data_IF_648555890005
#
_entry.id   IF_648555890005
#
_cell.length_a   1.000
_cell.length_b   1.000
_cell.length_c   1.000
_cell.angle_alpha   90.00
_cell.angle_beta   90.00
_cell.angle_gamma   90.00
#
_symmetry.space_group_name_H-M   'P 1'
#
loop_
_entity.id
_entity.type
_entity.pdbx_description
1 polymer ?
#
# COMPACT_ATOMS: atom_id res chain seq x y z
N UNK A 1 -15.02 -3.84 14.34
CA UNK A 1 -14.49 -3.13 13.40
C UNK A 1 -13.63 -3.48 12.38
N UNK A 2 -12.68 -4.76 12.86
CA UNK A 2 -11.36 -5.17 12.03
C UNK A 2 -12.46 -6.11 11.14
N UNK A 3 -13.84 -6.72 11.04
CA UNK A 3 -14.35 -7.63 10.12
C UNK A 3 -14.58 -6.67 9.02
N UNK A 4 -15.16 -5.62 9.12
CA UNK A 4 -15.99 -4.91 8.07
C UNK A 4 -14.81 -4.28 7.04
N UNK A 5 -13.25 -3.81 7.78
CA UNK A 5 -12.37 -3.93 7.06
C UNK A 5 -11.55 -4.38 5.77
N UNK A 6 -12.14 -6.21 6.42
CA UNK A 6 -11.67 -7.22 5.32
C UNK A 6 -12.22 -7.81 4.08
N UNK A 7 -13.38 -6.91 4.14
CA UNK A 7 -14.19 -6.58 2.99
C UNK A 7 -14.56 -5.74 2.21
N UNK A 8 -13.33 -4.68 2.39
CA UNK A 8 -12.92 -3.85 1.53
C UNK A 8 -12.24 -4.10 0.34
N UNK A 9 -12.10 -3.39 -0.91
CA UNK A 9 -11.28 -3.01 -1.77
C UNK A 9 -9.90 -2.74 -1.44
N UNK A 10 -8.80 -2.82 -1.38
CA UNK A 10 -7.06 -2.86 -1.34
C UNK A 10 -7.59 -0.89 -1.80
N UNK A 11 -8.21 -0.20 -3.07
CA UNK A 11 -8.13 0.90 -3.17
C UNK A 11 -9.08 1.70 -2.27
N UNK A 12 -9.71 1.31 -1.52
CA UNK A 12 -10.77 1.65 -0.53
C UNK A 12 -9.95 2.10 0.98
N UNK A 13 -9.49 0.41 0.93
CA UNK A 13 -8.10 1.37 2.20
C UNK A 13 -6.96 1.85 2.17
N UNK A 14 -6.51 1.94 1.16
CA UNK A 14 -5.75 3.25 0.96
C UNK A 14 -5.95 4.60 1.19
N UNK A 15 -7.41 4.46 0.26
CA UNK A 15 -8.21 6.02 0.80
C UNK A 15 -8.46 5.94 1.82
N UNK A 16 -9.46 5.15 2.72
CA UNK A 16 -9.09 5.43 3.88
C UNK A 16 -8.16 5.54 5.06
N UNK A 17 -6.86 5.04 4.92
CA UNK A 17 -5.76 5.26 5.68
C UNK A 17 -5.33 6.68 5.28
N UNK A 18 -5.23 7.15 3.87
CA UNK A 18 -4.84 8.42 3.53
C UNK A 18 -5.40 9.53 4.38
N UNK A 19 -7.13 9.00 3.98
CA UNK A 19 -8.17 10.26 4.52
C UNK A 19 -8.13 10.43 6.00
N UNK A 20 -7.43 9.22 6.95
CA UNK A 20 -7.51 9.23 8.41
C UNK A 20 -5.73 10.11 8.70
N UNK A 21 -5.07 9.84 7.95
CA UNK A 21 -3.97 10.34 8.12
C UNK A 21 -4.16 12.20 7.83
N UNK A 22 -4.95 12.58 6.72
CA UNK A 22 -5.14 13.82 6.62
C UNK A 22 -5.86 14.50 7.60
N UNK A 23 -6.91 13.55 8.10
CA UNK A 23 -7.55 14.17 8.66
C UNK A 23 -6.98 14.82 10.69
N UNK A 24 -5.83 13.80 10.70
CA UNK A 24 -4.86 13.58 12.02
C UNK A 24 -4.26 15.33 11.55
N UNK A 25 -3.55 14.81 10.96
CA UNK A 25 -2.80 16.27 10.30
C UNK A 25 -3.88 17.55 10.30
N UNK A 26 -5.03 17.58 9.69
CA UNK A 26 -5.97 18.81 9.85
C UNK A 26 -6.45 19.51 11.15
N UNK A 27 -6.61 18.49 11.91
CA UNK A 27 -7.13 18.59 13.35
C UNK A 27 -5.93 18.90 14.17
N UNK A 28 -4.76 18.86 14.20
CA UNK A 28 -3.28 19.16 14.76
C UNK A 28 -3.44 20.29 14.10
N UNK A 29 -3.47 21.02 13.16
CA UNK A 29 -3.57 21.91 12.24
C UNK A 29 -4.23 23.28 12.81
N UNK A 30 -5.34 22.73 12.97
CA UNK A 30 -6.79 23.38 13.77
C UNK A 30 -5.96 23.96 15.23
N UNK A 31 -5.78 22.50 16.14
CA UNK A 31 -5.32 22.80 17.69
C UNK A 31 -4.05 23.70 17.66
N UNK A 32 -3.19 23.47 16.55
CA UNK A 32 -1.93 24.37 16.93
C UNK A 32 -2.35 26.05 16.40
N UNK A 33 -3.10 26.07 15.34
CA UNK A 33 -3.22 27.51 14.72
C UNK A 33 -4.30 27.97 16.01
N UNK A 34 -4.87 27.35 17.00
CA UNK A 34 -5.69 28.33 17.94
C UNK A 34 -5.29 28.26 18.86
N UNK A 35 -4.31 27.43 19.33
CA UNK A 35 -3.02 27.75 20.59
C UNK A 35 -2.19 28.71 20.21
N UNK A 36 -1.83 28.72 18.76
CA UNK A 36 -0.70 30.02 18.55
C UNK A 36 -1.37 31.33 18.73
N UNK A 37 -2.68 31.45 17.87
CA UNK A 37 -3.31 32.46 18.50
C UNK A 37 -3.85 33.04 19.34
N UNK A 38 -3.87 32.23 20.46
CA UNK A 38 -4.34 32.83 21.63
C UNK A 38 -3.58 32.83 22.51
N UNK A 39 -1.87 32.48 22.40
CA UNK A 39 -0.84 32.63 23.17
C UNK A 39 0.36 33.79 22.62
N UNK A 40 0.29 33.74 21.37
CA UNK A 40 1.25 34.72 20.53
C UNK A 40 1.29 36.54 20.64
N UNK A 41 2.14 36.54 20.68
CA UNK A 41 2.13 38.10 20.93
C UNK A 41 1.26 38.81 20.19
N UNK A 42 0.73 39.91 21.09
CA UNK A 42 -0.72 40.91 20.53
C UNK A 42 -1.93 39.52 20.67
N UNK A 43 -1.80 38.03 21.02
CA UNK A 43 -3.07 37.79 21.24
C UNK A 43 -4.01 37.90 22.09
N UNK A 44 -5.07 37.25 22.37
CA UNK A 44 -5.66 37.36 23.78
C UNK A 44 -5.47 37.14 25.19
N UNK A 45 -4.34 36.26 25.54
CA UNK A 45 -3.97 35.68 26.60
C UNK A 45 -2.65 36.72 26.92
N UNK A 46 -1.91 37.29 25.91
CA UNK A 46 -0.98 37.84 26.59
C UNK A 46 -1.43 39.69 26.14
N UNK A 47 -2.36 39.84 25.50
CA UNK A 47 -3.70 41.28 25.80
C UNK A 47 -3.81 40.86 27.07
N UNK A 48 -3.92 40.38 28.21
CA UNK A 48 -5.16 40.22 29.57
C UNK A 48 -3.39 40.18 30.25
N UNK A 49 -2.48 39.91 30.14
CA UNK A 49 -1.29 40.14 30.94
C UNK A 49 -0.96 41.69 31.08
N UNK A 50 -0.81 41.91 29.58
CA UNK A 50 -0.60 43.38 29.50
C UNK A 50 -1.40 44.55 30.29
N UNK A 51 -2.94 44.13 30.41
CA UNK A 51 -4.04 44.85 30.79
C UNK A 51 -3.86 44.77 32.31
N UNK A 52 -3.20 43.41 32.86
CA UNK A 52 -3.01 43.27 34.12
C UNK A 52 -1.16 44.26 35.10
N UNK A 53 -0.76 43.77 34.09
CA UNK A 53 0.75 45.20 34.22
C UNK A 53 -0.02 46.32 34.23
N UNK A 54 -0.16 46.86 33.24
CA UNK A 54 -0.75 48.56 32.82
C UNK A 54 -1.62 48.56 34.30
N UNK A 55 -2.53 47.90 34.67
CA UNK A 55 -3.15 48.04 35.69
C UNK A 55 -2.46 48.44 37.58
N UNK A 56 -1.49 47.61 37.63
CA UNK A 56 -0.93 47.17 38.81
C UNK A 56 0.38 48.70 38.37
N UNK A 57 0.76 49.10 37.13
CA UNK A 57 1.51 50.33 37.14
C UNK A 57 0.62 51.67 37.34
N UNK A 58 -0.52 51.62 36.98
CA UNK A 58 -1.55 52.80 37.16
C UNK A 58 -2.22 53.02 38.68
N UNK A 59 -1.75 51.66 39.29
CA UNK A 59 -2.00 52.12 40.80
C UNK A 59 -1.43 52.12 41.88
N UNK A 60 -0.29 51.17 41.43
CA UNK A 60 0.87 51.17 43.03
C UNK A 60 2.42 52.35 42.22
N UNK A 61 2.66 53.01 43.64
CA UNK A 61 3.66 53.45 42.85
C UNK A 61 5.14 53.22 42.39
N UNK A 62 6.04 53.42 41.39
CA UNK A 62 6.61 52.55 41.31
C UNK A 62 7.83 52.76 42.33
N UNK A 63 8.65 51.73 42.55
CA UNK A 63 9.61 50.97 43.55
C UNK A 63 10.64 52.18 43.09
N UNK A 64 11.04 52.31 41.81
CA UNK A 64 12.09 53.02 41.15
C UNK A 64 12.40 54.72 40.97
N UNK A 65 10.74 55.21 41.95
CA UNK A 65 10.22 56.76 41.65
C UNK A 65 10.49 56.96 43.18
N UNK A 66 11.28 58.63 43.48
CA UNK A 66 11.48 58.78 44.77
C UNK A 66 10.10 59.88 44.91
N UNK A 67 9.19 59.92 44.02
CA UNK A 67 8.34 60.81 44.39
C UNK A 67 7.37 60.54 45.63
N UNK A 68 7.42 59.54 46.16
CA UNK A 68 6.67 59.18 47.01
C UNK A 68 7.38 59.68 48.35
N UNK A 69 8.58 59.76 48.66
CA UNK A 69 9.60 60.30 49.81
C UNK A 69 9.69 61.47 49.45
N UNK A 70 9.59 62.27 48.19
CA UNK A 70 9.17 63.64 47.54
C UNK A 70 8.08 64.53 48.60
N UNK A 71 7.11 63.50 48.20
CA UNK A 71 6.00 63.76 48.64
C UNK A 71 6.00 63.87 50.42
N UNK A 72 6.72 62.67 50.99
CA UNK A 72 6.57 63.04 52.46
C UNK A 72 8.21 63.76 52.98
N UNK A 73 9.17 64.13 52.13
CA UNK A 73 9.59 65.79 52.19
C UNK A 73 8.15 66.80 52.76
N UNK A 74 7.79 67.08 51.90
CA UNK A 74 6.63 68.16 52.04
C UNK A 74 5.41 68.11 53.24
N UNK A 75 5.47 66.77 53.39
CA UNK A 75 4.43 66.70 54.30
C UNK A 75 4.97 66.88 56.12
N UNK A 76 6.12 66.44 55.94
CA UNK A 76 6.65 66.69 57.07
C UNK A 76 7.32 67.91 57.56
N UNK A 77 7.11 68.93 56.07
CA UNK A 77 6.89 70.46 56.58
C UNK A 77 6.01 71.12 57.21
N UNK A 78 4.81 70.35 57.19
CA UNK A 78 3.86 71.34 57.73
C UNK A 78 2.75 70.52 58.82
N UNK A 79 3.27 69.45 58.88
CA UNK A 79 3.28 68.04 59.98
C UNK A 79 3.74 68.88 61.32
N UNK A 80 3.17 68.81 62.86
CA UNK A 80 3.07 69.37 64.05
C UNK A 80 2.72 68.03 64.79
N UNK A 81 1.97 66.94 64.71
CA UNK A 81 2.13 66.04 65.35
C UNK A 81 3.20 65.15 65.08
N UNK A 82 4.17 65.01 66.46
CA UNK A 82 5.22 63.90 66.68
C UNK A 82 5.15 62.64 66.39
N UNK A 83 4.13 61.73 66.38
CA UNK A 83 3.65 60.51 66.01
C UNK A 83 3.79 60.41 65.21
N UNK A 84 2.66 61.33 64.23
CA UNK A 84 2.91 61.40 62.61
C UNK A 84 4.32 61.58 61.94
N UNK A 85 4.63 62.68 62.60
CA UNK A 85 6.05 62.98 61.95
C UNK A 85 7.16 61.56 61.87
N UNK A 86 7.00 60.89 63.06
CA UNK A 86 8.08 59.80 63.24
C UNK A 86 7.29 58.28 62.28
N UNK A 87 6.11 58.28 62.00
CA UNK A 87 5.53 57.25 60.94
C UNK A 87 5.60 57.42 59.64
N UNK A 88 5.75 58.88 59.45
CA UNK A 88 6.28 59.25 57.93
C UNK A 88 7.85 59.09 57.61
N UNK A 89 8.59 59.51 58.56
CA UNK A 89 10.21 58.86 58.82
C UNK A 89 10.22 56.95 58.66
N UNK A 90 9.71 56.69 59.01
CA UNK A 90 9.29 54.95 59.12
C UNK A 90 8.80 54.65 57.74
N UNK A 91 7.85 55.16 56.99
CA UNK A 91 7.35 54.68 55.63
C UNK A 91 8.35 55.59 54.73
N UNK A 92 9.18 56.61 54.76
CA UNK A 92 10.52 57.27 54.44
C UNK A 92 11.36 55.96 54.36
N UNK A 93 12.00 55.36 54.99
CA UNK A 93 12.71 54.29 55.64
C UNK A 93 12.43 53.01 54.59
N UNK A 94 11.27 52.87 54.93
CA UNK A 94 10.76 51.55 54.54
C UNK A 94 11.26 51.64 52.43
N UNK A 95 10.13 53.11 52.12
CA UNK A 95 10.23 53.29 50.82
C UNK A 95 11.81 53.57 50.10
N UNK A 96 12.70 53.66 50.92
CA UNK A 96 14.04 53.72 50.76
C UNK A 96 15.10 51.92 50.67
N UNK A 97 14.36 51.47 51.33
CA UNK A 97 14.69 50.01 51.33
C UNK A 97 14.16 49.42 50.30
N UNK A 98 12.94 49.58 49.93
CA UNK A 98 12.29 49.23 48.23
C UNK A 98 12.80 49.83 47.24
N UNK A 99 13.21 50.56 47.31
CA UNK A 99 14.13 51.65 45.95
C UNK A 99 15.44 50.70 46.09
N UNK A 100 15.91 50.69 47.04
CA UNK A 100 17.53 49.82 47.26
C UNK A 100 17.49 48.70 46.68
N UNK A 101 16.04 47.88 47.01
CA UNK A 101 15.79 46.41 46.37
C UNK A 101 16.34 46.09 45.21
N UNK A 102 15.02 47.32 44.60
CA UNK A 102 14.71 46.83 43.08
C UNK A 102 15.55 47.37 42.10
N UNK A 103 16.29 48.70 43.14
CA UNK A 103 17.88 48.83 41.87
C UNK A 103 19.01 47.82 41.64
N UNK A 104 19.27 47.12 42.97
CA UNK A 104 20.04 46.29 43.18
C UNK A 104 19.24 45.04 42.07
N UNK A 105 18.01 44.39 41.79
CA UNK A 105 18.20 44.06 41.17
C UNK A 105 17.93 43.90 39.73
N UNK A 106 17.59 44.98 39.17
CA UNK A 106 18.24 46.12 37.96
C UNK A 106 19.21 46.36 37.92
N UNK A 107 20.77 46.23 38.76
CA UNK A 107 22.31 45.86 37.89
C UNK A 107 22.70 44.62 38.03
N UNK A 108 21.51 43.56 38.62
CA UNK A 108 21.97 42.39 38.44
C UNK A 108 21.68 41.19 37.28
N UNK A 109 20.25 42.51 36.56
CA UNK A 109 19.67 41.58 35.40
C UNK A 109 20.16 42.34 34.06
N UNK A 110 20.17 41.31 33.82
CA UNK A 110 20.76 40.92 31.87
C UNK A 110 19.57 42.09 31.00
N UNK A 111 19.53 43.22 30.39
CA UNK A 111 19.15 43.64 29.44
C UNK A 111 18.78 43.25 28.10
N UNK A 112 19.97 42.53 27.76
CA UNK A 112 19.80 41.74 26.15
C UNK A 112 21.38 42.41 25.65
N UNK A 113 22.18 41.85 24.56
CA UNK A 113 22.85 42.37 24.25
C UNK A 113 23.05 43.31 23.27
N UNK A 114 21.33 44.09 22.56
CA UNK A 114 21.21 45.54 21.76
C UNK A 114 22.24 46.10 22.17
N UNK A 115 22.71 47.55 21.22
CA UNK A 115 23.25 48.79 21.82
C UNK A 115 22.11 49.38 22.53
N UNK A 116 20.96 49.47 22.09
CA UNK A 116 20.14 50.37 23.23
C UNK A 116 19.19 49.55 23.95
N UNK A 117 19.97 48.30 24.32
CA UNK A 117 19.81 47.81 25.73
C UNK A 117 20.80 48.11 26.70
N UNK A 118 21.92 48.32 26.06
CA UNK A 118 22.89 49.26 27.03
C UNK A 118 22.47 50.31 27.30
N UNK A 119 22.20 50.87 26.18
CA UNK A 119 21.69 52.52 26.58
C UNK A 119 20.46 52.82 27.74
N UNK A 120 19.68 51.76 28.07
CA UNK A 120 18.54 51.66 28.90
C UNK A 120 19.23 51.19 30.19
N UNK A 121 19.93 50.39 30.24
CA UNK A 121 21.06 50.34 31.19
C UNK A 121 21.74 51.26 31.85
N UNK A 122 22.09 51.89 30.89
CA UNK A 122 22.89 53.00 32.10
C UNK A 122 21.30 54.41 32.18
N UNK A 123 20.52 54.45 31.39
CA UNK A 123 20.04 55.05 31.92
C UNK A 123 19.06 55.21 33.13
N UNK A 124 18.59 53.55 33.82
CA UNK A 124 18.39 53.01 35.25
C UNK A 124 19.42 53.22 36.19
N UNK A 125 20.69 52.79 35.59
CA UNK A 125 21.78 52.51 36.66
C UNK A 125 22.58 53.46 36.98
N UNK A 126 22.66 54.81 35.89
CA UNK A 126 23.00 55.77 36.13
C UNK A 126 22.22 56.99 36.48
N UNK A 127 21.24 57.29 34.87
CA UNK A 127 20.44 58.53 35.37
C UNK A 127 19.60 58.74 35.90
N UNK A 128 18.89 57.71 36.76
CA UNK A 128 17.79 57.57 37.11
C UNK A 128 18.33 57.42 38.79
N UNK A 129 19.48 56.68 38.85
CA UNK A 129 20.11 56.28 40.15
C UNK A 129 20.78 57.57 41.41
N UNK A 130 21.02 58.11 40.36
CA UNK A 130 22.35 59.01 40.65
C UNK A 130 21.98 60.37 41.58
N UNK A 131 20.68 60.87 40.89
CA UNK A 131 20.17 61.76 41.76
C UNK A 131 19.07 61.34 42.96
N UNK A 132 19.10 60.31 42.60
CA UNK A 132 17.78 59.36 44.10
C UNK A 132 18.67 59.32 44.85
N UNK A 133 19.82 58.87 44.56
CA UNK A 133 21.37 59.00 45.85
C UNK A 133 21.34 59.81 46.88
N UNK A 134 21.95 60.80 45.89
CA UNK A 134 21.73 62.43 46.74
C UNK A 134 20.81 62.80 47.24
N UNK A 135 19.79 62.55 46.67
CA UNK A 135 18.45 63.11 47.78
C UNK A 135 17.93 62.33 48.85
N UNK A 136 18.33 61.10 48.69
CA UNK A 136 18.15 59.90 49.65
C UNK A 136 18.92 60.42 50.92
N UNK A 137 20.17 60.98 50.53
CA UNK A 137 21.31 61.32 51.22
C UNK A 137 21.08 62.55 52.19
N UNK A 138 21.00 63.91 51.36
CA UNK A 138 20.59 64.92 51.86
C UNK A 138 19.22 64.76 52.72
N UNK A 139 18.29 63.63 52.45
CA UNK A 139 17.13 63.49 52.92
C UNK A 139 17.10 62.89 54.29
N UNK A 140 18.12 62.06 54.56
CA UNK A 140 18.26 61.00 55.87
C UNK A 140 18.85 61.84 56.41
N UNK A 141 20.44 62.31 56.07
CA UNK A 141 21.19 62.74 56.56
C UNK A 141 21.29 64.33 57.56
N UNK A 142 20.50 64.95 57.06
CA UNK A 142 20.42 66.70 56.97
C UNK A 142 19.05 66.90 57.44
N UNK A 143 17.85 66.68 56.14
CA UNK A 143 16.45 67.07 56.26
C UNK A 143 15.87 66.60 57.16
N UNK A 144 16.02 65.06 57.54
CA UNK A 144 14.77 64.83 58.75
C UNK A 144 15.69 64.77 60.06
N UNK A 145 16.93 65.56 60.50
CA UNK A 145 17.54 65.99 61.42
C UNK A 145 17.02 67.07 61.64
N UNK A 146 17.10 68.38 60.84
CA UNK A 146 16.43 69.78 60.94
C UNK A 146 14.48 69.71 61.14
N UNK A 147 14.03 68.62 60.65
CA UNK A 147 12.82 68.45 61.09
C UNK A 147 12.37 67.75 63.02
N UNK A 148 13.16 67.05 62.74
CA UNK A 148 13.35 66.59 64.55
C UNK A 148 13.62 67.36 65.33
N UNK A 149 14.45 68.85 64.98
CA UNK A 149 14.84 69.73 65.95
C UNK A 149 14.10 70.72 66.02
N UNK A 150 13.50 70.83 64.92
CA UNK A 150 11.82 71.81 64.69
C UNK A 150 12.49 72.90 64.11
N UNK A 151 13.71 73.24 63.70
CA UNK A 151 14.25 74.02 62.76
C UNK A 151 13.60 73.93 61.38
N UNK A 152 12.53 74.14 60.97
CA UNK A 152 11.50 73.44 60.08
C UNK A 152 11.87 74.91 58.49
N UNK A 153 12.30 76.36 59.15
CA UNK A 153 12.66 77.05 57.61
C UNK A 153 13.82 76.99 57.10
N UNK A 154 14.19 75.97 57.90
CA UNK A 154 16.13 75.39 57.04
C UNK A 154 15.31 74.30 55.89
N UNK A 155 15.15 73.51 57.17
CA UNK A 155 14.11 72.01 56.22
C UNK A 155 13.85 72.79 54.88
N UNK A 156 12.38 73.79 54.86
CA UNK A 156 11.52 74.34 53.44
C UNK A 156 12.73 74.79 52.56
N UNK A 157 13.81 75.49 53.27
CA UNK A 157 14.77 75.74 52.18
C UNK A 157 15.65 74.58 51.48
N UNK A 158 16.00 73.65 52.55
CA UNK A 158 16.56 72.46 51.85
C UNK A 158 15.93 71.31 51.02
N UNK A 159 14.68 71.61 51.27
CA UNK A 159 13.32 70.73 50.02
C UNK A 159 12.93 72.12 49.21
N UNK A 160 12.80 72.92 49.19
CA UNK A 160 12.88 73.61 47.91
C UNK A 160 13.99 73.60 47.26
N UNK A 161 14.95 74.03 47.71
CA UNK A 161 16.37 74.02 46.55
C UNK A 161 16.73 72.57 46.55
N UNK A 162 17.82 72.20 46.91
CA UNK A 162 18.75 70.67 46.68
C UNK A 162 17.67 69.36 46.84
N UNK A 163 16.31 68.98 47.59
CA UNK A 163 15.68 68.06 47.49
C UNK A 163 14.81 68.01 46.61
N UNK A 164 14.62 69.53 45.71
CA UNK A 164 13.50 69.40 44.77
C UNK A 164 14.48 69.01 43.28
N UNK A 165 15.46 69.98 43.55
CA UNK A 165 16.67 69.50 42.13
C UNK A 165 16.96 68.36 41.84
N UNK A 166 17.02 67.68 42.87
CA UNK A 166 17.80 65.98 42.85
C UNK A 166 16.23 65.60 42.23
N UNK A 167 15.10 65.71 42.80
CA UNK A 167 13.52 64.87 42.21
C UNK A 167 13.55 65.26 40.89
N UNK A 168 13.74 66.45 40.47
CA UNK A 168 13.83 66.76 39.11
C UNK A 168 14.72 66.18 38.10
N UNK A 169 15.56 66.18 38.95
CA UNK A 169 16.68 65.22 38.37
C UNK A 169 16.69 63.54 37.87
N UNK A 170 16.42 63.52 38.80
CA UNK A 170 15.49 61.93 39.20
C UNK A 170 13.72 62.12 37.97
N UNK A 171 13.44 62.98 37.98
CA UNK A 171 12.24 62.77 37.34
C UNK A 171 12.52 62.58 35.30
N UNK A 172 13.48 63.47 35.32
CA UNK A 172 14.02 63.26 33.92
C UNK A 172 14.75 61.84 33.47
N UNK A 173 15.52 61.34 34.53
CA UNK A 173 15.96 60.47 34.21
C UNK A 173 14.57 59.23 34.08
N UNK A 174 13.76 59.16 34.84
CA UNK A 174 13.27 58.33 34.63
C UNK A 174 11.78 58.32 33.53
N UNK A 175 11.75 59.37 33.16
CA UNK A 175 10.78 59.33 32.26
C UNK A 175 11.98 59.44 30.67
N UNK A 176 13.40 59.33 30.79
CA UNK A 176 14.14 59.14 29.67
C UNK A 176 13.89 57.17 30.06
N UNK A 177 14.28 56.67 30.87
CA UNK A 177 14.03 55.12 31.27
C UNK A 177 12.26 54.72 30.69
N UNK A 178 11.14 55.32 30.51
CA UNK A 178 10.02 55.32 30.56
C UNK A 178 9.76 55.37 28.85
N UNK A 179 10.63 56.31 28.33
CA UNK A 179 10.64 56.79 26.73
C UNK A 179 11.34 55.37 26.25
N UNK A 180 12.16 55.03 26.46
CA UNK A 180 13.26 54.24 26.09
C UNK A 180 12.86 52.41 26.23
N UNK A 181 11.78 52.26 27.16
CA UNK A 181 11.39 51.19 27.51
C UNK A 181 10.10 51.31 26.53
N UNK A 182 9.41 52.31 26.22
CA UNK A 182 8.28 52.12 25.65
C UNK A 182 8.83 51.67 23.63
N UNK A 183 9.72 52.59 23.17
CA UNK A 183 10.08 52.25 22.01
C UNK A 183 10.76 50.93 21.89
N UNK A 184 11.58 50.00 23.00
CA UNK A 184 12.26 48.68 22.81
C UNK A 184 11.14 48.06 23.27
N UNK A 185 9.69 47.89 23.70
CA UNK A 185 8.39 47.34 24.20
C UNK A 185 8.31 46.87 22.66
N UNK A 186 8.35 48.04 21.71
CA UNK A 186 7.33 48.60 20.56
C UNK A 186 8.27 47.50 19.21
N UNK A 187 9.48 47.62 19.23
CA UNK A 187 10.19 46.95 18.51
C UNK A 187 10.52 45.40 18.89
N UNK A 188 10.37 45.07 20.18
CA UNK A 188 9.97 44.15 20.14
C UNK A 188 8.64 43.08 19.71
N UNK A 189 7.58 43.70 20.29
CA UNK A 189 6.39 43.05 19.40
C UNK A 189 6.16 43.19 17.91
N UNK A 190 7.27 44.35 17.43
CA UNK A 190 6.74 43.98 15.83
C UNK A 190 7.76 42.98 15.42
N UNK A 191 9.04 42.59 15.90
CA UNK A 191 9.65 41.75 16.03
C UNK A 191 9.31 40.16 16.06
N UNK A 192 8.42 39.95 17.05
CA UNK A 192 7.53 38.77 17.52
C UNK A 192 6.40 38.42 16.92
N UNK A 193 5.82 39.59 16.34
CA UNK A 193 4.88 39.16 15.38
C UNK A 193 5.16 38.87 14.00
N UNK A 194 6.21 39.84 13.74
CA UNK A 194 6.59 39.53 11.85
C UNK A 194 7.40 38.04 12.03
N UNK A 195 8.13 37.55 13.14
CA UNK A 195 8.53 36.41 13.42
C UNK A 195 7.41 35.02 13.87
N UNK A 196 6.26 35.48 13.68
CA UNK A 196 5.66 34.07 13.78
C UNK A 196 4.31 34.38 13.16
N UNK A 197 4.29 35.53 12.27
CA UNK A 197 4.13 35.41 11.05
C UNK A 197 4.35 34.65 9.60
N UNK A 198 5.73 35.20 9.71
CA UNK A 198 6.38 34.05 8.56
C UNK A 198 6.54 31.88 9.05
N UNK A 199 6.84 32.16 10.15
CA UNK A 199 6.48 30.61 10.99
C UNK A 199 5.42 30.38 10.87
N UNK A 200 4.35 30.63 10.93
CA UNK A 200 2.71 30.27 10.90
C UNK A 200 2.88 30.04 9.19
N UNK A 201 3.13 31.01 8.55
CA UNK A 201 3.14 30.67 6.62
C UNK A 201 3.95 29.71 6.47
N UNK A 202 5.28 28.81 6.89
CA UNK A 202 6.15 27.95 6.50
C UNK A 202 5.24 26.99 7.30
N UNK A 203 4.88 27.03 8.47
CA UNK A 203 3.83 25.71 8.68
C UNK A 203 2.93 25.18 7.68
N UNK A 204 2.21 25.82 7.53
CA UNK A 204 0.99 25.72 6.63
C UNK A 204 1.59 25.44 5.62
N UNK A 205 2.62 26.03 4.73
CA UNK A 205 3.04 25.37 3.48
C UNK A 205 3.71 24.20 3.56
N UNK A 206 3.97 24.19 4.89
CA UNK A 206 4.72 22.31 5.20
C UNK A 206 3.55 21.51 5.16
N UNK A 207 2.42 21.57 5.97
CA UNK A 207 1.48 21.17 6.26
C UNK A 207 0.79 20.82 4.81
N UNK A 208 0.43 21.70 3.87
CA UNK A 208 -0.20 21.51 2.25
C UNK A 208 0.72 20.34 1.49
N UNK A 209 2.22 20.64 1.78
CA UNK A 209 3.12 19.94 1.14
C UNK A 209 2.35 18.27 1.53
N UNK A 210 2.84 17.93 3.05
CA UNK A 210 2.28 16.90 3.53
C UNK A 210 0.86 16.28 2.78
N UNK A 211 -0.13 16.91 2.50
CA UNK A 211 -1.33 16.66 2.00
C UNK A 211 -0.82 16.13 0.16
N UNK A 212 -0.32 16.64 -0.13
CA UNK A 212 0.04 16.62 -1.65
C UNK A 212 0.87 15.50 -1.29
N UNK A 213 1.94 15.28 -1.09
CA UNK A 213 2.74 13.43 -0.80
C UNK A 213 2.05 12.38 -0.51
N UNK A 214 1.43 12.87 0.60
CA UNK A 214 0.13 11.87 1.05
C UNK A 214 -0.33 11.15 -0.63
N UNK A 215 -1.41 12.25 -0.77
CA UNK A 215 -2.21 11.92 -2.01
C UNK A 215 -1.23 11.23 -3.37
N UNK A 216 -0.04 12.42 -3.53
CA UNK A 216 0.56 11.58 -4.35
C UNK A 216 1.44 9.96 -4.04
N UNK A 217 1.69 9.37 -2.86
CA UNK A 217 2.37 8.13 -2.76
C UNK A 217 0.74 7.59 -2.87
N UNK A 218 -0.24 8.04 -2.30
CA UNK A 218 -1.68 6.65 -2.86
C UNK A 218 -1.86 6.52 -4.17
N UNK A 219 -1.60 7.37 -4.74
CA UNK A 219 -2.20 7.29 -6.22
C UNK A 219 -0.79 6.26 -7.24
N UNK A 220 0.04 6.78 -6.81
CA UNK A 220 1.55 5.77 -7.07
C UNK A 220 1.31 4.14 -6.42
N UNK A 221 0.55 4.03 -5.42
CA UNK A 221 0.30 2.79 -4.52
C UNK A 221 -0.51 1.99 -5.68
N UNK A 222 -1.79 2.92 -5.23
CA UNK A 222 -3.05 2.37 -6.54
C UNK A 222 -2.72 2.04 -7.65
N UNK A 223 -1.98 2.82 -8.77
CA UNK A 223 -1.50 2.71 -9.89
C UNK A 223 -0.64 1.08 -9.78
N UNK A 224 0.41 1.20 -8.28
CA UNK A 224 1.24 0.18 -8.89
C UNK A 224 0.64 -1.25 -8.42
N UNK A 225 -0.21 -1.22 -7.64
CA UNK A 225 -0.54 -2.71 -7.01
C UNK A 225 -2.33 -3.00 -7.38
N UNK A 226 -2.54 -2.06 -7.02
CA UNK A 226 -4.45 -2.26 -7.69
C UNK A 226 -4.84 -2.73 -9.00
N UNK A 227 -3.42 -1.76 -10.21
CA UNK A 227 -4.27 -1.95 -11.30
C UNK A 227 -3.23 -3.13 -11.85
N UNK A 228 -1.97 -3.74 -12.03
CA UNK A 228 -1.99 -4.62 -12.34
C UNK A 228 -2.89 -6.25 -11.77
N UNK A 229 -2.82 -5.96 -10.71
CA UNK A 229 -4.12 -6.75 -9.84
C UNK A 229 -5.56 -7.68 -10.66
N UNK A 230 -6.09 -6.41 -10.81
CA UNK A 230 -7.15 -5.86 -11.87
C UNK A 230 -6.92 -6.86 -13.33
N UNK A 231 -5.64 -6.13 -13.57
CA UNK A 231 -5.42 -7.20 -14.95
C UNK A 231 -5.15 -8.85 -14.80
N UNK A 232 -5.01 -8.94 -13.49
CA UNK A 232 -4.60 -10.89 -13.47
C UNK A 232 -6.36 -11.11 -13.13
N UNK A 233 -7.03 -10.84 -12.47
CA UNK A 233 -8.05 -10.94 -12.35
C UNK A 233 -9.34 -11.20 -13.55
N UNK A 234 -9.15 -9.92 -14.14
CA UNK A 234 -9.98 -10.13 -15.58
C UNK A 234 -9.54 -11.05 -16.55
N UNK A 235 -8.68 -11.59 -16.73
CA UNK A 235 -7.30 -12.64 -17.33
C UNK A 235 -7.81 -13.95 -16.71
N UNK A 236 -8.00 -14.16 -15.18
CA UNK A 236 -7.64 -15.16 -15.11
C UNK A 236 -9.58 -15.62 -15.46
N UNK A 237 -10.37 -14.44 -14.91
CA UNK A 237 -12.25 -14.59 -15.58
C UNK A 237 -12.03 -15.26 -16.70
N UNK A 238 -11.53 -14.22 -17.89
CA UNK A 238 -11.53 -14.90 -19.36
C UNK A 238 -11.47 -16.40 -19.48
N UNK A 239 -9.90 -16.76 -18.96
CA UNK A 239 -9.69 -18.32 -18.75
C UNK A 239 -10.93 -19.27 -18.16
N UNK A 240 -11.57 -18.87 -16.84
CA UNK A 240 -12.55 -19.08 -16.59
C UNK A 240 -13.67 -19.81 -17.19
N UNK A 241 -13.95 -18.82 -18.11
CA UNK A 241 -14.72 -18.94 -19.28
C UNK A 241 -14.44 -20.15 -20.16
N UNK A 242 -13.08 -20.84 -20.87
CA UNK A 242 -12.54 -20.96 -21.39
C UNK A 242 -12.05 -20.31 -22.59
N UNK A 243 -12.26 -19.01 -22.78
CA UNK A 243 -11.23 -18.14 -23.60
C UNK A 243 -9.97 -18.20 -23.50
N UNK A 244 -8.77 -19.11 -23.57
CA UNK A 244 -7.47 -19.26 -23.90
C UNK A 244 -6.99 -18.00 -25.13
N UNK A 245 -7.50 -17.43 -25.71
CA UNK A 245 -6.75 -16.32 -26.51
C UNK A 245 -6.54 -14.90 -25.60
N UNK A 246 -6.91 -15.00 -24.73
CA UNK A 246 -6.37 -13.83 -24.19
C UNK A 246 -4.82 -13.29 -23.92
N UNK A 247 -4.52 -11.90 -24.42
CA UNK A 247 -3.36 -11.77 -24.66
C UNK A 247 -2.46 -12.36 -22.64
N UNK A 248 -1.24 -12.15 -22.76
CA UNK A 248 0.15 -12.77 -22.09
C UNK A 248 -0.12 -11.14 -20.89
N UNK A 249 -0.06 -11.32 -19.73
CA UNK A 249 -0.50 -10.26 -18.58
C UNK A 249 1.20 -9.86 -18.54
N UNK A 250 1.26 -8.13 -19.00
CA UNK A 250 2.56 -7.58 -18.86
C UNK A 250 2.88 -6.73 -17.74
N UNK A 251 3.17 -7.12 -16.60
CA UNK A 251 3.76 -6.78 -15.12
C UNK A 251 5.06 -6.31 -15.36
N UNK A 252 5.38 -5.00 -15.56
CA UNK A 252 6.82 -4.74 -15.34
C UNK A 252 7.91 -4.48 -14.14
N UNK A 253 7.01 -4.98 -13.16
CA UNK A 253 7.62 -4.80 -11.88
C UNK A 253 8.62 -5.99 -11.20
N UNK A 254 9.20 -5.68 -11.02
CA UNK A 254 10.41 -6.47 -10.32
C UNK A 254 10.33 -7.45 -8.98
N UNK A 255 9.30 -6.84 -8.37
CA UNK A 255 8.45 -7.50 -6.97
C UNK A 255 7.62 -8.78 -7.04
N UNK A 256 6.65 -9.18 -5.83
CA UNK A 256 5.82 -10.17 -5.97
C UNK A 256 4.83 -9.96 -7.28
N UNK A 257 4.52 -9.15 -7.61
CA UNK A 257 3.30 -8.74 -8.78
C UNK A 257 3.76 -9.31 -10.48
N UNK A 258 5.19 -8.58 -10.47
CA UNK A 258 6.05 -9.46 -11.86
C UNK A 258 5.65 -10.43 -11.87
N UNK A 259 6.61 -11.48 -10.80
CA UNK A 259 6.49 -12.80 -10.41
C UNK A 259 5.08 -13.44 -10.50
N UNK A 260 4.48 -13.10 -9.81
CA UNK A 260 2.73 -13.36 -10.46
C UNK A 260 2.77 -13.54 -11.61
N UNK A 261 2.55 -12.03 -12.40
CA UNK A 261 2.21 -12.25 -13.76
C UNK A 261 3.16 -13.02 -14.51
N UNK A 262 4.13 -13.09 -14.21
CA UNK A 262 5.08 -14.31 -14.70
C UNK A 262 4.63 -15.94 -14.81
N UNK A 263 4.41 -16.41 -13.86
CA UNK A 263 3.43 -17.38 -13.12
C UNK A 263 2.60 -17.88 -13.80
N UNK A 264 2.05 -17.12 -14.07
CA UNK A 264 0.39 -16.76 -14.46
C UNK A 264 0.25 -17.10 -16.06
N UNK A 265 1.29 -16.25 -16.73
CA UNK A 265 1.46 -16.82 -17.68
C UNK A 265 2.25 -18.15 -18.54
N UNK A 266 3.00 -18.51 -17.69
CA UNK A 266 3.03 -19.98 -17.20
C UNK A 266 1.86 -21.08 -17.45
N UNK A 267 0.86 -20.20 -16.96
CA UNK A 267 0.22 -20.99 -16.79
C UNK A 267 -0.59 -21.26 -17.51
N UNK A 268 -1.08 -20.05 -18.11
CA UNK A 268 -1.47 -19.42 -19.85
C UNK A 268 -1.05 -20.73 -20.95
N UNK A 269 0.07 -20.79 -20.88
CA UNK A 269 1.08 -21.50 -22.08
C UNK A 269 0.50 -23.02 -21.75
N UNK A 270 1.38 -23.54 -20.22
CA UNK A 270 0.50 -24.87 -20.42
C UNK A 270 -0.74 -25.30 -20.50
N UNK A 271 -2.13 -24.40 -20.06
CA UNK A 271 -3.57 -24.92 -20.54
C UNK A 271 -3.51 -24.79 -22.07
N UNK A 272 -2.79 -23.61 -23.21
CA UNK A 272 -3.24 -23.84 -24.49
C UNK A 272 -2.53 -25.10 -25.08
N UNK A 273 -0.90 -25.28 -24.34
CA UNK A 273 -0.25 -26.84 -24.55
C UNK A 273 -1.20 -28.04 -24.61
N UNK A 274 -1.51 -28.24 -23.62
CA UNK A 274 -2.96 -29.33 -23.22
C UNK A 274 -3.88 -29.10 -24.14
N UNK A 275 -4.47 -27.73 -24.16
CA UNK A 275 -5.78 -28.43 -25.50
C UNK A 275 -5.56 -28.33 -26.85
N UNK A 276 -4.18 -27.93 -27.40
CA UNK A 276 -3.46 -28.29 -28.67
C UNK A 276 -3.34 -29.99 -28.42
N UNK A 277 -3.03 -30.30 -27.51
CA UNK A 277 -2.46 -31.70 -27.77
C UNK A 277 -3.68 -32.93 -27.32
N UNK A 278 -4.73 -32.15 -26.91
CA UNK A 278 -6.47 -32.54 -26.46
C UNK A 278 -6.94 -32.51 -27.99
N UNK A 279 -6.45 -31.24 -28.71
CA UNK A 279 -7.16 -31.32 -30.11
C UNK A 279 -6.37 -32.58 -31.25
N UNK A 280 -5.14 -32.02 -31.37
CA UNK A 280 -4.11 -33.27 -32.01
C UNK A 280 -4.60 -35.09 -32.00
N UNK A 281 -5.04 -35.15 -30.25
CA UNK A 281 -5.34 -36.60 -30.52
C UNK A 281 -6.86 -36.52 -31.07
N UNK A 282 -8.02 -35.81 -31.08
CA UNK A 282 -9.25 -35.54 -31.01
C UNK A 282 -8.87 -36.31 -32.73
N UNK A 283 -8.31 -35.32 -33.50
CA UNK A 283 -8.05 -35.56 -34.77
C UNK A 283 -7.69 -36.75 -34.98
N UNK A 284 -6.40 -37.68 -34.64
CA UNK A 284 -6.14 -38.78 -34.86
C UNK A 284 -7.37 -39.75 -34.93
N UNK A 285 -8.00 -40.01 -33.60
CA UNK A 285 -8.62 -40.66 -33.22
C UNK A 285 -9.86 -40.37 -34.60
N UNK A 286 -10.43 -39.18 -34.98
CA UNK A 286 -11.47 -38.96 -35.92
C UNK A 286 -10.83 -39.49 -37.34
N UNK A 287 -9.49 -39.95 -37.50
CA UNK A 287 -8.82 -40.14 -38.68
C UNK A 287 -9.21 -41.47 -38.77
N UNK A 288 -8.56 -42.44 -37.58
CA UNK A 288 -8.21 -43.29 -37.05
C UNK A 288 -9.78 -44.68 -36.80
N UNK A 289 -11.14 -43.54 -36.90
CA UNK A 289 -12.50 -44.03 -36.56
C UNK A 289 -12.86 -43.80 -38.53
N UNK A 290 -12.32 -42.79 -39.20
CA UNK A 290 -12.83 -43.07 -40.71
C UNK A 290 -12.31 -44.37 -41.22
N UNK A 291 -10.92 -44.36 -40.70
CA UNK A 291 -9.79 -46.06 -41.77
C UNK A 291 -10.85 -47.24 -41.26
N UNK A 292 -10.90 -47.01 -39.58
CA UNK A 292 -11.82 -48.49 -39.16
C UNK A 292 -13.58 -48.58 -39.93
N UNK A 293 -13.79 -47.54 -40.41
CA UNK A 293 -14.92 -47.53 -40.58
C UNK A 293 -14.95 -48.02 -42.62
N UNK A 294 -14.15 -47.89 -43.32
CA UNK A 294 -13.65 -47.87 -44.13
C UNK A 294 -13.15 -49.62 -44.26
N UNK A 295 -12.60 -49.65 -43.42
CA UNK A 295 -11.85 -51.14 -43.16
C UNK A 295 -13.37 -52.27 -43.23
N UNK A 296 -13.96 -51.87 -42.06
CA UNK A 296 -15.01 -52.74 -42.11
C UNK A 296 -16.05 -52.47 -43.56
N UNK A 297 -16.29 -51.75 -44.33
CA UNK A 297 -16.99 -51.61 -45.17
C UNK A 297 -16.29 -53.02 -46.38
N UNK A 298 -14.97 -53.02 -46.44
CA UNK A 298 -14.30 -53.72 -47.23
C UNK A 298 -14.31 -55.29 -46.76
N UNK A 299 -14.47 -55.20 -45.45
CA UNK A 299 -14.69 -56.60 -44.88
C UNK A 299 -16.02 -57.58 -45.34
N UNK A 300 -16.85 -56.30 -44.96
CA UNK A 300 -18.32 -56.41 -45.10
C UNK A 300 -18.43 -57.23 -46.79
N UNK A 301 -17.65 -56.37 -47.52
CA UNK A 301 -17.57 -56.92 -49.09
C UNK A 301 -16.60 -57.79 -49.60
N UNK A 302 -16.25 -58.09 -48.39
CA UNK A 302 -14.90 -59.57 -49.02
C UNK A 302 -15.73 -61.11 -47.99
N UNK A 303 -16.38 -60.35 -46.88
CA UNK A 303 -17.40 -61.48 -46.15
C UNK A 303 -18.37 -61.72 -47.10
N UNK A 304 -19.02 -61.14 -48.13
CA UNK A 304 -20.05 -61.33 -49.46
C UNK A 304 -19.61 -62.19 -50.37
N UNK A 305 -18.28 -62.36 -51.01
CA UNK A 305 -17.41 -62.78 -51.62
C UNK A 305 -16.90 -64.47 -51.12
N UNK A 306 -16.58 -64.31 -49.89
CA UNK A 306 -16.79 -65.29 -49.25
C UNK A 306 -17.76 -66.52 -49.36
N UNK A 307 -19.01 -65.79 -48.83
CA UNK A 307 -20.18 -66.47 -48.81
C UNK A 307 -20.41 -67.15 -50.66
N UNK A 308 -20.65 -66.13 -51.29
CA UNK A 308 -20.68 -66.18 -52.80
C UNK A 308 -19.86 -67.92 -52.99
N UNK A 309 -18.56 -67.47 -52.90
CA UNK A 309 -17.74 -68.81 -52.81
C UNK A 309 -18.20 -70.45 -52.19
N UNK A 310 -18.07 -70.24 -51.13
CA UNK A 310 -19.04 -70.89 -50.39
C UNK A 310 -19.96 -71.81 -50.78
N UNK A 311 -21.21 -71.13 -51.35
CA UNK A 311 -22.29 -71.16 -52.08
C UNK A 311 -21.90 -72.27 -53.41
N UNK A 312 -21.20 -71.71 -54.25
CA UNK A 312 -20.43 -72.28 -55.28
C UNK A 312 -19.64 -73.56 -54.91
N UNK A 313 -19.06 -73.63 -54.18
CA UNK A 313 -18.49 -75.05 -53.73
C UNK A 313 -19.39 -75.70 -53.07
N UNK A 314 -20.85 -75.66 -52.25
CA UNK A 314 -21.95 -76.28 -51.79
C UNK A 314 -22.36 -76.79 -53.03
N UNK A 315 -22.87 -76.21 -53.91
CA UNK A 315 -23.06 -76.65 -55.22
C UNK A 315 -22.16 -77.92 -56.10
N UNK A 316 -20.87 -77.37 -56.25
CA UNK A 316 -19.91 -78.26 -56.88
C UNK A 316 -19.82 -79.36 -55.93
N UNK A 317 -19.89 -79.73 -54.60
CA UNK A 317 -19.75 -80.44 -54.28
C UNK A 317 -20.83 -81.58 -54.05
N UNK A 318 -22.30 -80.59 -54.24
CA UNK A 318 -23.46 -81.55 -54.99
C UNK A 318 -23.33 -82.43 -56.22
N UNK A 319 -22.75 -81.69 -57.47
CA UNK A 319 -22.53 -82.04 -58.56
C UNK A 319 -21.73 -83.18 -58.53
N UNK A 320 -20.71 -83.12 -57.63
CA UNK A 320 -19.56 -84.29 -57.54
C UNK A 320 -20.42 -85.38 -57.41
N UNK A 321 -21.05 -85.25 -55.79
CA UNK A 321 -21.74 -86.17 -55.04
C UNK A 321 -22.68 -87.08 -56.58
N UNK A 322 -23.42 -86.34 -57.12
CA UNK A 322 -24.45 -86.81 -58.28
C UNK A 322 -23.10 -87.55 -59.43
N UNK A 323 -21.95 -87.10 -59.71
CA UNK A 323 -21.54 -87.71 -60.64
C UNK A 323 -20.86 -89.22 -60.31
N UNK A 324 -20.56 -89.09 -59.05
CA UNK A 324 -19.68 -90.13 -58.05
C UNK A 324 -20.85 -90.99 -58.29
N UNK A 325 -22.44 -91.23 -57.72
CA UNK A 325 -22.94 -92.11 -57.75
C UNK A 325 -23.63 -92.24 -59.23
N UNK A 326 -23.80 -91.95 -60.27
CA UNK A 326 -23.57 -92.37 -61.59
C UNK A 326 -22.52 -93.09 -61.97
N UNK A 327 -21.07 -92.29 -61.66
CA UNK A 327 -19.93 -93.50 -62.23
C UNK A 327 -19.89 -94.86 -60.98
N UNK A 328 -20.31 -94.83 -59.76
CA UNK A 328 -20.69 -96.08 -59.31
C UNK A 328 -21.68 -97.37 -60.19
N UNK A 329 -22.82 -96.38 -60.65
CA UNK A 329 -23.04 -97.46 -61.28
C UNK A 329 -22.64 -97.99 -62.76
N UNK A 330 -22.32 -96.60 -63.37
CA UNK A 330 -21.66 -97.09 -64.20
C UNK A 330 -20.46 -98.12 -64.27
N UNK A 331 -19.60 -98.27 -63.09
CA UNK A 331 -19.00 -99.53 -62.36
C UNK A 331 -19.59 -100.92 -62.42
N UNK A 332 -20.49 -100.45 -61.74
CA UNK A 332 -21.56 -101.66 -61.47
C UNK A 332 -22.07 -102.47 -62.72
N UNK A 333 -22.44 -101.60 -64.02
CA UNK A 333 -22.42 -102.19 -64.95
C UNK A 333 -21.57 -103.05 -65.79
N UNK A 334 -20.15 -101.99 -65.87
CA UNK A 334 -19.10 -103.01 -65.92
C UNK A 334 -19.17 -103.55 -65.77
N UNK A 335 -18.60 -104.21 -64.28
CA UNK A 335 -18.57 -105.44 -63.29
C UNK A 335 -19.46 -106.82 -64.04
N UNK A 336 -20.93 -106.25 -64.25
CA UNK A 336 -22.09 -107.10 -65.00
C UNK A 336 -21.45 -107.87 -66.48
N UNK A 337 -20.99 -106.58 -67.29
CA UNK A 337 -19.99 -106.97 -68.81
C UNK A 337 -18.64 -107.57 -68.60
N UNK A 338 -18.25 -107.44 -67.39
CA UNK A 338 -17.04 -108.25 -67.12
C UNK A 338 -17.28 -109.65 -67.00
N UNK A 339 -18.25 -110.15 -66.03
CA UNK A 339 -18.83 -111.21 -65.63
C UNK A 339 -19.15 -111.85 -67.16
N UNK A 340 -20.18 -111.23 -68.31
CA UNK A 340 -19.99 -112.08 -69.12
C UNK A 340 -19.46 -112.17 -70.19
N UNK A 341 -18.26 -111.30 -69.91
CA UNK A 341 -17.00 -111.73 -70.78
C UNK A 341 -15.97 -112.55 -70.61
N UNK A 342 -15.63 -112.89 -68.91
CA UNK A 342 -15.51 -114.09 -68.75
C UNK A 342 -16.59 -115.47 -69.13
N UNK A 343 -18.12 -115.30 -68.59
CA UNK A 343 -18.72 -116.55 -69.07
C UNK A 343 -18.36 -117.06 -70.71
N UNK A 344 -18.68 -115.76 -71.26
CA UNK A 344 -18.14 -116.17 -73.31
C UNK A 344 -16.81 -116.55 -73.16
N UNK A 345 -15.34 -116.30 -72.57
CA UNK A 345 -14.13 -116.80 -72.87
C UNK A 345 -14.35 -117.79 -72.00
N UNK A 346 -15.12 -118.29 -71.07
CA UNK A 346 -15.12 -119.68 -71.09
C UNK A 346 -16.21 -120.87 -71.44
N UNK A 347 -16.90 -120.53 -72.32
CA UNK A 347 -17.67 -121.01 -73.56
C UNK A 347 -16.99 -121.16 -74.84
N UNK A 348 -15.97 -120.33 -75.42
CA UNK A 348 -15.06 -119.88 -76.20
C UNK A 348 -14.07 -121.16 -76.31
N UNK A 349 -13.41 -121.48 -74.80
CA UNK A 349 -12.30 -122.58 -74.05
C UNK A 349 -13.20 -123.90 -74.68
N UNK A 350 -14.37 -124.05 -73.93
CA UNK A 350 -15.32 -125.22 -74.09
C UNK A 350 -15.52 -125.46 -75.44
N UNK A 351 -15.71 -124.67 -76.10
CA UNK A 351 -15.67 -124.67 -78.04
C UNK A 351 -14.68 -124.83 -78.19
N UNK A 352 -13.35 -124.21 -78.03
CA UNK A 352 -11.86 -124.64 -78.60
C UNK A 352 -11.64 -126.44 -78.28
N UNK A 353 -11.82 -126.59 -76.95
CA UNK A 353 -11.41 -127.76 -76.35
C UNK A 353 -12.95 -128.92 -77.14
N UNK A 354 -13.84 -128.88 -78.07
CA UNK A 354 -14.66 -129.64 -78.41
C UNK A 354 -14.20 -129.46 -79.79
N UNK A 355 -13.75 -128.77 -80.36
CA UNK A 355 -13.05 -128.61 -81.59
C UNK A 355 -11.52 -129.36 -81.53
N UNK A 356 -10.75 -129.65 -80.99
CA UNK A 356 -9.82 -130.16 -80.50
C UNK A 356 -10.27 -131.75 -80.69
N UNK A 357 -11.07 -131.92 -79.78
CA UNK A 357 -11.73 -133.48 -80.02
C UNK A 357 -12.20 -134.05 -81.32
N UNK A 358 -13.12 -132.90 -81.89
CA UNK A 358 -13.18 -133.66 -83.17
C UNK A 358 -12.04 -133.32 -84.31
N UNK A 359 -11.40 -132.57 -84.01
CA UNK A 359 -9.74 -133.10 -85.03
C UNK A 359 -8.75 -134.36 -84.46
N UNK A 360 -9.06 -134.93 -83.17
CA UNK A 360 -8.42 -135.74 -82.53
C UNK A 360 -9.83 -137.14 -83.58
N UNK A 361 -10.55 -136.81 -83.71
CA UNK A 361 -11.38 -138.18 -84.05
C UNK A 361 -11.37 -138.46 -84.91
N UNK A 362 -11.30 -136.85 -86.08
CA UNK A 362 -11.23 -136.84 -87.46
C UNK A 362 -9.95 -137.44 -87.78
N UNK A 363 -9.10 -136.69 -86.85
CA UNK A 363 -7.52 -137.58 -87.46
C UNK A 363 -7.77 -139.54 -87.07
N UNK A 364 -8.01 -139.62 -86.43
CA UNK A 364 -8.59 -141.46 -86.11
C UNK A 364 -9.26 -141.95 -87.29
N UNK A 365 -10.77 -141.30 -87.86
CA UNK A 365 -11.45 -141.52 -89.05
C UNK A 365 -10.33 -142.06 -89.83
N UNK A 366 -9.67 -140.59 -90.00
CA UNK A 366 -8.65 -140.48 -91.53
C UNK A 366 -7.67 -141.84 -91.73
N UNK A 367 -7.01 -141.72 -90.04
CA UNK A 367 -5.94 -143.06 -89.96
C UNK A 367 -7.13 -144.58 -90.38
N UNK A 368 -7.90 -144.51 -89.93
CA UNK A 368 -8.96 -146.17 -90.27
C UNK A 368 -9.62 -146.13 -91.88
N UNK A 369 -9.90 -145.01 -92.39
CA UNK A 369 -10.25 -144.91 -93.72
C UNK A 369 -8.59 -145.36 -94.81
N UNK A 370 -7.62 -144.68 -94.43
CA UNK A 370 -6.58 -145.54 -94.80
C UNK A 370 -6.59 -146.98 -94.63
N UNK A 371 -6.60 -147.46 -93.22
CA UNK A 371 -6.21 -149.13 -93.19
C UNK A 371 -7.28 -149.73 -94.03
N UNK A 372 -8.04 -149.36 -94.47
CA UNK A 372 -9.45 -150.08 -95.41
C UNK A 372 -9.02 -150.09 -96.73
N UNK A 373 -7.97 -149.67 -97.27
CA UNK A 373 -7.38 -149.39 -98.45
C UNK A 373 -6.14 -150.02 -98.92
N UNK A 374 -5.41 -150.85 -97.28
CA UNK A 374 -4.64 -151.88 -97.72
C UNK A 374 -5.50 -153.22 -97.53
#
# INVERSE_FOLDING_TARGET
>A
MMNVIKGLSIKLRLMLLAGVSILGFFIFGIMSYWTLNTVKVNGPLYKRIVQGKDLIADVLPPPEYIIETYLISLQLLDETNSVKIEKLIENAKFLKSEYDTRHEYWISESFGDLATDKELRDAIISLSYNPAIEFHKKFFDEFIPLIQKGEKDKARELAKTFLNEKYEEHRVGVDKVVSMSIERNKVDEQRGTATIRWRTFLLIMIGLGDIVLILIICVLIIRQITLPLQQVVATAERIAQGDLTADKIKISSQDELGRLGEVFNKLLDSLRAIFLEVRSTADKVASSSQELSSSAEEMNASTQEVSTAINNVAKGASTQAEKSSQTSLAMERSSVNLKQAVANAQSTSSAVNQASNYAQNGKTAAQEAVEKIT
#
